data_IF_872490786275
#
_entry.id   IF_872490786275
#
_cell.length_a   1.000
_cell.length_b   1.000
_cell.length_c   1.000
_cell.angle_alpha   90.00
_cell.angle_beta   90.00
_cell.angle_gamma   90.00
#
_symmetry.space_group_name_H-M   'P 1'
#
loop_
_entity.id
_entity.type
_entity.pdbx_description
1 polymer ?
#
# COMPACT_ATOMS: atom_id res chain seq x y z
N UNK A 1 -11.71 44.33 -18.95
CA UNK A 1 -12.94 43.28 -18.73
C UNK A 1 -12.93 42.56 -19.51
N UNK A 2 -11.57 41.99 -20.32
CA UNK A 2 -11.68 40.96 -21.02
C UNK A 2 -11.14 39.64 -20.46
N UNK A 3 -10.35 39.89 -19.18
CA UNK A 3 -10.13 38.34 -18.30
C UNK A 3 -11.43 37.48 -18.48
N UNK A 4 -12.19 38.18 -17.90
CA UNK A 4 -13.37 37.22 -17.60
C UNK A 4 -13.75 36.78 -18.91
N UNK A 5 -13.93 36.80 -19.88
CA UNK A 5 -14.30 36.34 -20.43
C UNK A 5 -13.41 34.77 -20.93
N UNK A 6 -12.17 34.74 -20.51
CA UNK A 6 -11.11 33.79 -20.62
C UNK A 6 -11.39 32.76 -19.31
N UNK A 7 -11.83 33.74 -18.14
CA UNK A 7 -11.73 32.86 -16.72
C UNK A 7 -12.84 32.38 -16.76
N UNK A 8 -14.05 31.99 -17.14
CA UNK A 8 -15.60 32.06 -17.30
C UNK A 8 -15.54 30.32 -17.90
N UNK A 9 -14.98 30.49 -19.57
CA UNK A 9 -14.65 29.16 -19.81
C UNK A 9 -13.93 28.22 -19.47
N UNK A 10 -12.64 28.74 -18.46
CA UNK A 10 -11.74 27.63 -18.59
C UNK A 10 -11.83 27.27 -17.19
N UNK A 11 -12.72 28.58 -16.00
CA UNK A 11 -13.42 27.61 -15.04
C UNK A 11 -14.60 26.23 -15.06
N UNK A 12 -15.04 26.70 -16.10
CA UNK A 12 -16.09 25.24 -16.01
C UNK A 12 -15.33 24.37 -16.75
N UNK A 13 -14.29 24.31 -17.51
CA UNK A 13 -13.48 22.87 -18.12
C UNK A 13 -12.53 22.52 -16.86
N UNK A 14 -12.26 23.40 -15.87
CA UNK A 14 -11.82 22.78 -14.86
C UNK A 14 -12.50 21.99 -13.89
N UNK A 15 -13.95 22.82 -13.60
CA UNK A 15 -14.79 21.58 -13.30
C UNK A 15 -15.50 20.99 -14.01
N UNK A 16 -15.46 20.18 -14.66
CA UNK A 16 -15.67 19.00 -15.51
C UNK A 16 -14.38 18.19 -15.47
N UNK A 17 -13.15 18.89 -15.63
CA UNK A 17 -12.76 18.03 -15.33
C UNK A 17 -12.04 17.24 -14.21
N UNK A 18 -12.02 17.95 -13.49
CA UNK A 18 -12.27 17.26 -11.62
C UNK A 18 -13.77 16.85 -11.63
N UNK A 19 -14.49 16.99 -11.96
CA UNK A 19 -15.97 16.03 -11.65
C UNK A 19 -15.34 14.53 -12.39
N UNK A 20 -15.32 14.57 -13.94
CA UNK A 20 -14.93 13.62 -14.28
C UNK A 20 -13.76 12.51 -13.43
N UNK A 21 -12.51 13.13 -13.08
CA UNK A 21 -11.33 12.58 -12.25
C UNK A 21 -12.28 12.42 -10.83
N UNK A 22 -13.36 12.74 -10.36
CA UNK A 22 -13.53 12.29 -9.37
C UNK A 22 -14.51 11.29 -9.62
N UNK A 23 -15.48 11.48 -10.14
CA UNK A 23 -16.04 9.90 -10.98
C UNK A 23 -15.58 8.85 -10.94
N UNK A 24 -14.43 8.84 -11.83
CA UNK A 24 -13.78 7.70 -11.83
C UNK A 24 -12.85 7.44 -11.08
N UNK A 25 -12.63 8.24 -9.81
CA UNK A 25 -12.07 7.79 -8.96
C UNK A 25 -12.95 7.05 -7.70
N UNK A 26 -13.57 7.59 -7.81
CA UNK A 26 -14.85 6.65 -6.70
C UNK A 26 -15.43 5.41 -7.61
N UNK A 27 -15.35 5.30 -8.81
CA UNK A 27 -15.55 3.64 -9.50
C UNK A 27 -14.34 2.91 -9.84
N UNK A 28 -13.16 3.27 -9.30
CA UNK A 28 -12.21 2.61 -9.03
C UNK A 28 -12.09 2.12 -7.43
N UNK A 29 -12.49 2.06 -6.97
CA UNK A 29 -12.74 2.10 -5.20
C UNK A 29 -11.63 2.62 -4.97
N UNK A 30 -10.99 3.14 -4.90
CA UNK A 30 -9.15 3.98 -4.72
C UNK A 30 -9.60 4.32 -3.26
N UNK A 31 -10.51 4.10 -2.70
CA UNK A 31 -11.42 4.67 -1.47
C UNK A 31 -11.52 3.47 -0.43
N UNK A 32 -11.38 2.26 -0.61
CA UNK A 32 -11.74 1.28 0.09
C UNK A 32 -10.47 0.59 0.28
N UNK A 33 -8.73 0.73 -0.07
CA UNK A 33 -7.86 0.47 0.37
C UNK A 33 -7.15 1.39 1.30
N UNK A 34 -7.88 2.30 2.22
CA UNK A 34 -7.46 3.34 3.73
C UNK A 34 -6.49 2.64 4.45
N UNK A 35 -7.50 1.33 4.86
CA UNK A 35 -7.32 0.35 5.74
C UNK A 35 -5.92 -0.05 5.83
N UNK A 36 -5.46 -0.63 4.35
CA UNK A 36 -4.26 -1.40 4.45
C UNK A 36 -2.99 -0.89 4.67
N UNK A 37 -2.69 0.54 4.34
CA UNK A 37 -1.48 1.21 5.29
C UNK A 37 -1.43 1.88 6.49
N UNK A 38 -2.59 2.12 7.23
CA UNK A 38 -3.02 2.61 8.51
C UNK A 38 -2.40 1.47 9.08
N UNK A 39 -2.90 -0.30 8.95
CA UNK A 39 -2.09 -0.91 9.63
C UNK A 39 -1.09 -1.63 9.59
N UNK A 40 -0.18 -0.88 8.89
CA UNK A 40 1.81 -1.40 8.14
C UNK A 40 1.83 0.04 9.79
N UNK A 41 1.70 1.08 9.39
CA UNK A 41 1.93 1.72 10.86
C UNK A 41 1.90 2.02 11.65
N UNK A 42 1.07 0.54 12.54
CA UNK A 42 0.61 0.21 13.91
C UNK A 42 1.54 -1.08 14.28
N UNK A 43 1.92 -1.66 12.88
CA UNK A 43 2.30 -3.31 13.28
C UNK A 43 3.64 -3.03 12.75
N UNK A 44 4.44 -2.12 12.31
CA UNK A 44 6.10 -1.85 11.51
C UNK A 44 7.05 -2.13 12.93
N UNK A 45 6.38 -1.42 14.09
CA UNK A 45 7.24 -1.40 15.40
C UNK A 45 7.44 -2.54 15.87
N UNK A 46 7.02 -3.62 15.67
CA UNK A 46 6.92 -4.98 16.61
C UNK A 46 7.53 -5.77 15.86
N UNK A 47 7.91 -5.51 14.62
CA UNK A 47 9.05 -6.68 13.76
C UNK A 47 10.68 -6.11 14.20
N UNK A 48 11.10 -6.60 15.44
CA UNK A 48 12.54 -6.67 15.08
C UNK A 48 13.24 -7.62 13.81
N UNK A 49 14.01 -7.07 13.34
CA UNK A 49 14.45 -8.34 12.09
C UNK A 49 15.60 -9.36 12.23
N UNK A 50 15.68 -9.66 13.84
CA UNK A 50 16.65 -10.41 14.26
C UNK A 50 16.51 -11.85 14.51
N UNK A 51 15.03 -12.24 14.45
CA UNK A 51 14.76 -13.33 14.51
C UNK A 51 14.14 -14.59 12.64
N UNK A 52 14.78 -13.83 11.76
CA UNK A 52 14.34 -14.65 10.76
C UNK A 52 15.58 -15.28 10.23
N UNK A 53 16.74 -14.58 10.88
CA UNK A 53 17.74 -15.13 9.86
C UNK A 53 18.35 -16.52 11.28
N UNK A 54 17.89 -16.66 12.28
CA UNK A 54 18.37 -18.11 13.15
C UNK A 54 17.66 -19.14 13.32
N UNK A 55 16.72 -19.32 12.80
CA UNK A 55 15.50 -20.33 13.11
C UNK A 55 15.62 -21.55 11.82
N UNK A 56 16.60 -21.11 10.34
CA UNK A 56 16.45 -22.09 9.17
C UNK A 56 17.63 -22.51 8.77
N UNK A 57 18.64 -22.69 9.76
CA UNK A 57 19.77 -23.22 9.49
C UNK A 57 20.37 -24.37 9.98
N UNK A 58 19.82 -24.89 11.35
CA UNK A 58 20.85 -26.09 12.14
C UNK A 58 20.23 -26.98 12.66
N UNK A 59 18.88 -27.42 12.19
CA UNK A 59 17.86 -28.37 12.48
C UNK A 59 18.41 -29.58 11.16
N UNK A 60 19.32 -30.01 11.25
CA UNK A 60 19.73 -31.20 10.53
C UNK A 60 19.18 -32.72 11.25
N UNK A 61 17.63 -33.14 10.96
CA UNK A 61 17.04 -34.23 11.81
C UNK A 61 18.02 -35.63 11.41
N UNK A 62 18.90 -35.80 11.14
CA UNK A 62 19.17 -37.37 10.12
C UNK A 62 20.60 -37.98 11.49
N UNK A 63 21.18 -37.23 12.58
CA UNK A 63 21.88 -38.23 12.99
C UNK A 63 21.69 -39.29 13.95
N UNK A 64 20.35 -39.68 14.21
CA UNK A 64 20.06 -40.36 14.94
C UNK A 64 20.56 -41.96 14.84
N UNK A 65 20.87 -42.30 13.87
CA UNK A 65 20.74 -43.71 13.32
C UNK A 65 22.39 -44.71 13.50
N UNK A 66 23.10 -44.21 13.60
CA UNK A 66 23.90 -44.66 13.99
C UNK A 66 25.09 -45.21 15.04
N UNK A 67 25.06 -45.01 16.01
CA UNK A 67 24.93 -45.49 17.41
C UNK A 67 24.72 -46.47 18.15
N UNK A 68 24.46 -47.67 17.37
CA UNK A 68 24.17 -49.08 18.08
C UNK A 68 24.92 -49.81 16.21
N UNK A 69 26.21 -49.74 16.85
CA UNK A 69 27.18 -51.22 16.23
C UNK A 69 28.45 -51.55 16.72
#
# INVERSE_FOLDING_TARGET
MDILYLLIPLSIVLVFMIGLFLWWSVRNNQFDDLDGPAYRILMDDDRSPDMAESYGRDVDPDQSSDRKA
#
